data_IF_955696316445
#
_entry.id   IF_955696316445
#
_cell.length_a   1.000
_cell.length_b   1.000
_cell.length_c   1.000
_cell.angle_alpha   90.00
_cell.angle_beta   90.00
_cell.angle_gamma   90.00
#
_symmetry.space_group_name_H-M   'P 1'
#
loop_
_entity.id
_entity.type
_entity.pdbx_description
1 polymer ?
#
# COMPACT_ATOMS: atom_id res chain seq x y z
N UNK A 1 13.20 -9.78 -33.10
CA UNK A 1 13.33 -8.20 -33.32
C UNK A 1 12.49 -7.42 -32.19
N UNK A 2 12.94 -7.09 -31.38
CA UNK A 2 11.94 -7.02 -29.94
C UNK A 2 11.63 -5.36 -30.11
N UNK A 3 10.21 -4.83 -30.40
CA UNK A 3 9.99 -3.41 -30.24
C UNK A 3 9.67 -2.94 -29.38
N UNK A 4 10.91 -2.20 -29.10
CA UNK A 4 11.16 -2.18 -27.74
C UNK A 4 10.03 -0.43 -27.64
N UNK A 5 8.75 -0.75 -27.24
CA UNK A 5 8.10 0.01 -26.56
C UNK A 5 8.80 1.47 -25.52
N UNK A 6 9.23 2.21 -26.02
CA UNK A 6 9.73 3.38 -24.87
C UNK A 6 9.03 3.54 -23.94
N UNK A 7 9.27 3.44 -22.84
CA UNK A 7 8.84 3.58 -21.52
C UNK A 7 8.47 4.82 -21.34
N UNK A 8 7.44 5.43 -20.58
CA UNK A 8 6.77 7.08 -20.52
C UNK A 8 7.58 7.82 -19.66
N UNK A 9 7.47 8.96 -19.41
CA UNK A 9 8.46 9.85 -18.87
C UNK A 9 7.96 9.52 -17.77
N UNK A 10 9.06 8.60 -16.92
CA UNK A 10 8.89 8.51 -15.17
C UNK A 10 9.49 9.72 -14.63
N UNK A 11 8.87 9.88 -13.36
CA UNK A 11 8.96 11.15 -12.66
C UNK A 11 9.53 10.80 -11.29
N UNK A 12 9.09 10.19 -10.94
CA UNK A 12 8.81 9.32 -9.12
C UNK A 12 8.43 7.79 -9.36
N UNK A 13 9.00 7.39 -8.21
CA UNK A 13 8.96 5.33 -8.11
C UNK A 13 8.21 5.32 -6.88
N UNK A 14 7.28 4.35 -7.13
CA UNK A 14 6.84 3.71 -5.81
C UNK A 14 6.81 2.02 -5.96
N UNK A 15 7.61 1.89 -4.53
CA UNK A 15 7.83 0.76 -4.32
C UNK A 15 7.10 -0.30 -3.37
N UNK A 16 6.39 -1.33 -3.96
CA UNK A 16 5.99 -2.04 -2.77
C UNK A 16 7.08 -2.43 -2.35
N UNK A 17 6.53 -3.16 -1.04
CA UNK A 17 7.71 -3.57 0.04
C UNK A 17 7.93 -4.99 0.51
N UNK A 18 7.24 -6.00 0.78
CA UNK A 18 7.19 -7.69 0.50
C UNK A 18 7.33 -8.08 -0.78
N UNK A 19 8.00 -8.59 -0.99
CA UNK A 19 8.26 -9.31 -2.07
C UNK A 19 9.06 -9.03 -3.12
N UNK A 20 9.09 -7.33 -2.67
CA UNK A 20 9.91 -6.46 -3.94
C UNK A 20 11.30 -5.77 -3.41
N UNK A 21 11.23 -5.06 -2.17
CA UNK A 21 12.32 -4.69 -1.50
C UNK A 21 12.53 -5.87 -0.50
N UNK A 22 12.01 -6.90 0.54
CA UNK A 22 12.50 -7.65 1.27
C UNK A 22 11.31 -8.84 1.34
N UNK A 23 11.63 -9.85 2.19
CA UNK A 23 10.78 -11.01 2.12
C UNK A 23 10.47 -10.70 4.26
N UNK A 24 9.85 -10.32 4.74
CA UNK A 24 8.98 -10.66 6.04
C UNK A 24 8.49 -11.42 6.59
N UNK A 25 8.81 -11.98 8.01
CA UNK A 25 7.96 -13.16 9.00
C UNK A 25 6.34 -12.66 9.15
N UNK A 26 5.48 -13.70 9.26
CA UNK A 26 4.71 -13.43 9.88
C UNK A 26 4.13 -12.76 10.90
N UNK A 27 4.64 -12.10 11.32
CA UNK A 27 4.92 -11.07 12.95
C UNK A 27 4.94 -9.92 11.92
N UNK A 28 5.79 -9.86 11.02
CA UNK A 28 6.73 -9.00 10.80
C UNK A 28 7.62 -8.24 11.59
N UNK A 29 7.75 -9.11 12.35
CA UNK A 29 9.45 -9.02 13.33
C UNK A 29 10.79 -9.01 13.07
N UNK A 30 10.80 -9.66 11.43
CA UNK A 30 12.20 -9.81 10.83
C UNK A 30 11.98 -9.57 9.30
N UNK A 31 13.14 -9.14 8.87
CA UNK A 31 13.31 -9.32 7.53
C UNK A 31 14.27 -9.64 6.44
N UNK A 32 14.09 -9.97 5.43
CA UNK A 32 15.35 -10.46 4.61
C UNK A 32 15.24 -9.69 3.39
N UNK A 33 16.49 -8.34 3.85
CA UNK A 33 16.66 -7.51 2.37
C UNK A 33 16.52 -8.54 0.95
N UNK A 34 15.98 -8.01 0.38
CA UNK A 34 16.23 -8.56 -1.32
C UNK A 34 17.25 -8.63 -1.83
N UNK A 35 18.20 -8.67 -3.20
CA UNK A 35 19.29 -8.57 -3.86
C UNK A 35 18.46 -7.31 -4.27
N UNK A 36 19.96 -6.12 -4.55
CA UNK A 36 20.05 -4.89 -5.42
C UNK A 36 18.76 -3.36 -4.50
N UNK A 37 18.03 -3.97 -3.38
CA UNK A 37 17.44 -3.59 -2.96
C UNK A 37 18.09 -2.18 -2.00
N UNK A 38 18.99 -2.51 -1.43
CA UNK A 38 19.91 -0.93 -0.75
C UNK A 38 20.39 -0.41 -2.15
N UNK A 39 20.93 -0.97 -2.99
CA UNK A 39 21.76 -0.35 -3.74
C UNK A 39 20.76 0.53 -4.64
N UNK A 40 19.69 0.10 -5.20
CA UNK A 40 18.92 0.73 -5.78
C UNK A 40 18.38 1.51 -5.04
N UNK A 41 17.61 1.49 -4.06
CA UNK A 41 17.35 2.69 -3.00
C UNK A 41 18.18 4.02 -2.94
N UNK A 42 19.67 3.29 -2.38
CA UNK A 42 20.95 4.52 -2.28
C UNK A 42 21.04 5.02 -3.37
N UNK A 43 21.06 4.26 -4.49
CA UNK A 43 21.51 5.42 -5.83
C UNK A 43 20.25 6.42 -6.32
N UNK A 44 19.02 6.08 -6.36
CA UNK A 44 17.74 7.24 -6.11
C UNK A 44 18.29 7.75 -5.31
N UNK A 45 18.47 7.64 -4.11
CA UNK A 45 18.59 9.12 -2.94
C UNK A 45 20.08 10.04 -3.59
N UNK A 46 21.25 9.15 -4.09
CA UNK A 46 22.44 10.33 -4.80
C UNK A 46 22.26 11.05 -6.39
N UNK A 47 20.91 10.62 -6.57
CA UNK A 47 20.67 10.93 -7.64
C UNK A 47 19.12 12.31 -7.38
N UNK A 48 18.98 12.50 -6.23
CA UNK A 48 17.64 13.08 -5.65
C UNK A 48 16.66 13.04 -6.53
N UNK A 49 16.41 11.15 -6.77
CA UNK A 49 15.13 10.91 -7.77
C UNK A 49 14.65 10.35 -6.88
N UNK A 50 12.72 11.66 -6.95
CA UNK A 50 11.70 10.78 -5.80
C UNK A 50 11.37 9.35 -5.94
N UNK A 51 10.97 9.06 -4.63
CA UNK A 51 10.69 7.33 -4.24
C UNK A 51 9.77 7.88 -3.23
N UNK A 52 8.50 6.84 -3.07
CA UNK A 52 8.32 5.96 -1.98
C UNK A 52 7.69 4.75 -1.74
N UNK A 53 7.42 4.16 -0.18
CA UNK A 53 7.36 2.91 -0.15
C UNK A 53 6.23 2.85 -0.07
N UNK A 54 4.92 1.97 -0.64
CA UNK A 54 4.26 2.12 -0.14
C UNK A 54 3.86 0.07 0.04
N UNK A 55 3.02 -0.46 1.11
CA UNK A 55 2.85 -1.24 1.90
C UNK A 55 1.33 -1.47 1.97
N UNK A 56 0.71 -2.83 1.74
CA UNK A 56 -0.71 -2.94 2.62
C UNK A 56 -0.58 -3.45 3.81
N UNK A 57 0.95 -3.48 4.50
CA UNK A 57 0.96 -3.46 6.09
C UNK A 57 0.37 -2.34 6.83
N UNK A 58 -0.30 -2.87 7.88
CA UNK A 58 -1.52 -1.87 8.69
C UNK A 58 -1.07 -1.54 10.10
N UNK A 59 -0.24 -2.71 10.42
CA UNK A 59 -0.04 -2.77 11.98
C UNK A 59 0.97 -1.72 12.71
N UNK A 60 1.77 -1.09 11.90
CA UNK A 60 2.40 0.24 12.79
C UNK A 60 2.58 0.97 11.59
N UNK A 61 2.45 2.29 12.67
CA UNK A 61 2.88 3.49 12.18
C UNK A 61 3.76 4.01 10.65
N UNK A 62 3.38 4.64 10.02
CA UNK A 62 4.36 4.64 9.02
C UNK A 62 5.87 4.78 9.17
N UNK A 63 6.19 5.91 10.20
CA UNK A 63 7.37 6.14 10.92
C UNK A 63 8.32 4.78 11.56
N UNK A 64 7.21 4.17 12.66
CA UNK A 64 8.41 2.83 12.60
C UNK A 64 8.18 1.72 12.12
N UNK A 65 7.40 1.44 10.95
CA UNK A 65 7.61 0.92 9.64
C UNK A 65 8.66 1.44 8.98
N UNK A 66 9.16 2.11 8.80
CA UNK A 66 10.50 3.00 8.07
C UNK A 66 11.35 3.22 9.11
N UNK A 67 11.65 3.13 10.29
CA UNK A 67 12.33 2.84 11.39
C UNK A 67 13.03 1.48 11.23
N UNK A 68 11.81 0.03 11.18
CA UNK A 68 12.17 -1.02 11.38
C UNK A 68 13.40 -1.61 9.67
N UNK A 69 12.49 -0.61 8.87
CA UNK A 69 13.21 -1.09 7.19
C UNK A 69 14.94 -0.30 7.50
N UNK A 70 14.44 0.71 7.82
CA UNK A 70 16.29 0.93 7.92
C UNK A 70 17.50 0.64 9.03
N UNK A 71 16.52 -0.61 10.15
CA UNK A 71 17.48 -1.43 11.09
C UNK A 71 17.71 -2.79 10.13
N UNK A 72 16.96 -2.76 8.71
CA UNK A 72 17.18 -3.72 7.78
C UNK A 72 18.30 -3.44 6.81
N UNK A 73 19.23 -2.31 7.09
CA UNK A 73 19.82 -1.59 6.07
C UNK A 73 19.55 -0.71 5.01
N UNK A 74 17.98 -0.64 4.83
CA UNK A 74 17.29 -0.14 3.83
C UNK A 74 16.95 1.63 3.93
N UNK A 75 17.70 2.72 3.00
CA UNK A 75 17.85 4.11 3.22
C UNK A 75 16.39 4.72 2.58
N UNK A 76 15.59 4.60 3.95
CA UNK A 76 13.90 5.52 3.50
C UNK A 76 14.32 6.56 4.60
N UNK A 77 13.58 7.40 5.25
CA UNK A 77 13.15 8.35 5.73
C UNK A 77 11.83 8.43 6.00
N UNK A 78 11.01 8.47 7.05
CA UNK A 78 9.58 8.25 7.60
C UNK A 78 8.66 9.21 6.47
N UNK A 79 9.51 9.80 6.25
CA UNK A 79 8.35 10.55 4.99
C UNK A 79 7.89 9.83 3.75
N UNK A 80 9.04 8.86 3.77
CA UNK A 80 9.06 7.99 2.35
C UNK A 80 7.90 6.22 2.26
N UNK A 81 7.85 6.57 3.45
CA UNK A 81 6.73 4.94 3.99
C UNK A 81 4.99 5.72 3.89
N UNK A 82 4.82 5.26 3.18
CA UNK A 82 2.87 5.17 2.88
C UNK A 82 2.66 4.02 3.64
N UNK A 83 1.36 3.97 4.35
CA UNK A 83 0.32 2.38 4.54
C UNK A 83 -1.20 2.91 4.12
N UNK A 84 -1.91 2.08 4.31
CA UNK A 84 -3.23 2.85 3.62
C UNK A 84 -3.87 3.11 4.64
N UNK A 85 -3.46 3.45 6.14
CA UNK A 85 -3.88 4.30 6.76
C UNK A 85 -3.23 5.75 6.90
N UNK A 86 -2.13 5.81 6.15
CA UNK A 86 -2.03 6.83 5.52
C UNK A 86 -3.21 7.86 4.48
N UNK A 87 -3.73 6.96 3.24
CA UNK A 87 -4.15 7.14 2.71
C UNK A 87 -5.56 7.33 2.78
N UNK A 88 -5.97 6.87 3.96
CA UNK A 88 -7.44 6.52 4.65
C UNK A 88 -7.72 7.49 5.39
N UNK A 89 -6.54 7.78 6.19
CA UNK A 89 -6.51 9.76 7.08
C UNK A 89 -6.99 10.96 5.98
N UNK A 90 -5.65 11.24 4.87
CA UNK A 90 -6.36 12.24 3.78
C UNK A 90 -7.22 11.83 3.63
N UNK A 91 -8.16 10.64 3.04
CA UNK A 91 -9.34 10.82 2.25
C UNK A 91 -10.47 10.62 3.77
N UNK A 92 -10.33 10.88 5.26
CA UNK A 92 -11.61 10.69 4.95
C UNK A 92 -11.61 12.79 6.08
N UNK A 93 -10.21 13.00 5.82
CA UNK A 93 -9.89 14.38 6.25
C UNK A 93 -10.46 15.12 5.08
N UNK A 94 -10.54 15.03 3.70
CA UNK A 94 -11.28 15.85 2.75
C UNK A 94 -12.41 15.44 2.55
N UNK A 95 -13.38 14.34 3.13
CA UNK A 95 -14.75 14.29 2.93
C UNK A 95 -15.50 14.27 4.55
N UNK A 96 -14.81 14.92 4.95
CA UNK A 96 -15.13 15.72 6.42
C UNK A 96 -15.72 14.64 7.84
N UNK A 97 -14.84 13.11 7.41
CA UNK A 97 -15.33 12.25 8.35
C UNK A 97 -14.34 13.09 9.79
N UNK A 98 -14.95 12.76 10.76
CA UNK A 98 -14.86 13.21 12.03
C UNK A 98 -14.36 12.07 13.10
N UNK A 99 -15.15 11.05 13.03
CA UNK A 99 -15.11 10.00 14.16
C UNK A 99 -15.14 8.56 13.34
N UNK A 100 -14.16 8.09 13.75
CA UNK A 100 -14.15 6.76 12.93
C UNK A 100 -13.68 5.40 13.93
N UNK A 101 -14.76 4.26 14.16
CA UNK A 101 -14.27 3.15 14.86
C UNK A 101 -13.34 2.54 14.02
N UNK A 102 -12.32 2.34 14.36
CA UNK A 102 -10.88 1.07 14.18
C UNK A 102 -11.23 0.13 14.57
N UNK A 103 -11.09 -1.07 13.51
CA UNK A 103 -10.99 -2.21 13.90
C UNK A 103 -9.64 -2.77 13.40
N UNK A 104 -8.69 -2.90 14.68
CA UNK A 104 -7.12 -2.88 14.34
C UNK A 104 -6.52 -2.33 15.35
N UNK A 105 -5.26 -2.65 15.33
CA UNK A 105 -3.90 -2.34 16.10
C UNK A 105 -4.38 -0.66 16.77
N UNK A 106 -3.46 -0.29 18.02
CA UNK A 106 -3.29 1.07 17.70
C UNK A 106 -2.14 1.92 16.59
N UNK A 107 -1.63 0.89 15.66
CA UNK A 107 -0.82 1.29 14.38
C UNK A 107 -1.75 1.48 13.67
N UNK A 108 -2.98 0.83 13.34
CA UNK A 108 -4.11 1.10 12.15
C UNK A 108 -4.28 2.26 12.24
N UNK A 109 -4.96 2.93 13.33
CA UNK A 109 -5.38 3.84 14.02
C UNK A 109 -4.87 5.03 14.12
N UNK A 110 -3.48 4.99 13.93
CA UNK A 110 -2.46 6.26 14.47
C UNK A 110 -2.68 7.44 13.76
N UNK A 111 -2.48 7.27 12.10
CA UNK A 111 -2.32 8.03 11.10
C UNK A 111 -3.92 8.81 11.36
N UNK A 112 -4.98 8.43 11.21
CA UNK A 112 -6.00 9.08 11.81
C UNK A 112 -6.02 9.72 12.60
N UNK A 113 -5.59 9.60 13.60
CA UNK A 113 -5.63 10.64 15.05
C UNK A 113 -4.41 11.89 14.69
N UNK A 114 -3.31 11.42 14.08
CA UNK A 114 -1.94 12.53 13.63
C UNK A 114 -3.00 13.50 12.87
N UNK A 115 -4.16 13.32 11.89
CA UNK A 115 -4.87 13.70 11.00
C UNK A 115 -6.15 14.84 11.68
N UNK A 116 -6.50 14.24 13.17
CA UNK A 116 -7.64 15.11 13.84
C UNK A 116 -8.64 14.38 13.60
N UNK A 117 -8.54 13.02 13.20
CA UNK A 117 -9.86 12.27 13.01
C UNK A 117 -9.89 11.65 14.35
N UNK A 118 -10.93 11.64 15.28
CA UNK A 118 -11.19 10.82 16.48
C UNK A 118 -11.34 9.47 16.51
N UNK A 119 -10.23 8.41 17.06
CA UNK A 119 -10.42 7.16 16.39
C UNK A 119 -11.00 6.85 17.86
N UNK A 120 -12.45 5.56 17.56
CA UNK A 120 -13.02 4.80 18.78
C UNK A 120 -12.25 3.22 18.50
N UNK A 121 -12.54 2.25 19.71
CA UNK A 121 -12.53 1.13 19.75
C UNK A 121 -13.18 0.27 20.73
N UNK A 122 -13.67 -1.00 19.85
CA UNK A 122 -14.75 -1.62 20.58
C UNK A 122 -14.60 -1.63 22.01
N UNK A 123 -15.92 -1.36 22.86
CA UNK A 123 -15.94 -1.85 24.37
C UNK A 123 -16.00 -0.14 24.92
N UNK A 124 -15.09 1.15 23.99
CA UNK A 124 -15.43 2.35 24.39
C UNK A 124 -16.45 3.00 24.10
N UNK A 125 -17.09 4.31 25.21
CA UNK A 125 -18.10 4.81 25.06
C UNK A 125 -18.46 5.28 23.50
N UNK A 126 -19.93 4.86 23.31
CA UNK A 126 -20.32 5.22 22.01
C UNK A 126 -19.42 4.77 20.89
N UNK A 127 -18.90 3.73 20.86
CA UNK A 127 -17.78 2.92 19.77
C UNK A 127 -18.88 3.66 18.47
N UNK A 128 -20.14 2.80 18.92
CA UNK A 128 -20.99 2.77 17.31
C UNK A 128 -21.53 4.02 16.76
N UNK A 129 -21.29 4.78 17.43
CA UNK A 129 -21.53 6.43 17.09
C UNK A 129 -20.43 6.86 16.18
N UNK A 130 -20.50 6.75 15.27
CA UNK A 130 -19.22 7.15 14.20
C UNK A 130 -19.73 7.34 12.81
N UNK A 131 -18.70 8.42 11.80
CA UNK A 131 -19.36 8.48 10.34
C UNK A 131 -18.26 6.96 9.35
N UNK A 132 -17.50 6.89 9.98
CA UNK A 132 -16.99 5.75 9.57
C UNK A 132 -16.25 4.47 10.39
N UNK A 133 -16.71 2.81 9.74
CA UNK A 133 -15.66 2.05 10.63
C UNK A 133 -14.46 1.79 9.66
N UNK A 134 -13.47 1.64 10.18
CA UNK A 134 -12.02 1.64 9.39
C UNK A 134 -11.71 0.30 9.82
N UNK A 135 -10.73 -0.89 8.95
CA UNK A 135 -10.98 -2.06 9.18
C UNK A 135 -9.09 -2.03 8.83
N UNK A 136 -8.38 -2.65 9.89
CA UNK A 136 -7.01 -2.74 9.44
C UNK A 136 -6.11 -4.12 9.46
N UNK A 137 -4.94 -4.15 9.91
CA UNK A 137 -4.30 -5.30 10.80
C UNK A 137 -4.97 -5.41 12.30
N UNK A 138 -5.68 -6.68 12.30
CA UNK A 138 -6.43 -6.99 13.52
C UNK A 138 -6.43 -8.53 13.57
N UNK A 139 -5.33 -9.18 14.09
CA UNK A 139 -5.29 -10.51 14.80
C UNK A 139 -6.35 -11.29 15.72
N UNK A 140 -6.60 -10.24 16.98
CA UNK A 140 -7.20 -10.59 17.99
C UNK A 140 -8.45 -10.40 17.74
N UNK A 141 -9.34 -10.29 16.45
CA UNK A 141 -10.89 -9.70 15.77
C UNK A 141 -11.82 -10.19 16.51
N UNK A 142 -12.86 -10.16 17.35
CA UNK A 142 -13.40 -10.35 18.09
C UNK A 142 -15.08 -10.57 17.60
N UNK A 143 -16.15 -11.48 18.05
CA UNK A 143 -17.56 -11.18 17.80
C UNK A 143 -17.91 -9.74 17.60
N UNK A 144 -17.71 -9.58 19.55
CA UNK A 144 -17.67 -8.24 19.33
C UNK A 144 -17.32 -7.37 18.49
N UNK A 145 -15.75 -7.13 18.15
CA UNK A 145 -15.95 -5.76 17.53
C UNK A 145 -16.26 -6.06 15.81
N UNK A 146 -16.98 -7.32 15.24
CA UNK A 146 -17.82 -7.41 14.04
C UNK A 146 -19.39 -6.65 14.43
N UNK A 147 -20.16 -7.08 15.43
CA UNK A 147 -21.13 -6.33 15.99
C UNK A 147 -21.29 -5.47 16.22
N UNK A 148 -20.32 -4.54 17.02
CA UNK A 148 -20.10 -2.80 17.29
C UNK A 148 -20.08 -2.33 15.81
N UNK A 149 -19.04 -3.09 14.83
CA UNK A 149 -18.86 -2.39 13.23
C UNK A 149 -20.36 -3.12 12.58
N UNK A 150 -21.15 -3.85 12.67
CA UNK A 150 -22.41 -3.85 11.84
C UNK A 150 -22.92 -2.92 12.88
N UNK A 151 -23.34 -2.69 14.04
CA UNK A 151 -24.29 -1.16 14.52
C UNK A 151 -23.90 -0.25 14.11
N UNK A 152 -22.70 0.00 13.78
CA UNK A 152 -22.56 1.40 13.56
C UNK A 152 -22.61 1.69 11.98
N UNK A 153 -22.58 0.71 10.79
CA UNK A 153 -22.96 0.26 10.00
C UNK A 153 -24.46 0.39 9.48
N UNK A 154 -24.94 -0.24 10.21
CA UNK A 154 -26.36 0.38 10.26
C UNK A 154 -27.62 1.52 11.02
N UNK A 155 -26.61 1.92 11.17
CA UNK A 155 -26.82 3.17 11.74
C UNK A 155 -26.44 4.46 10.67
N UNK A 156 -25.61 3.82 9.86
CA UNK A 156 -25.29 4.65 8.37
C UNK A 156 -23.77 4.94 8.03
N UNK A 157 -22.72 4.40 9.04
CA UNK A 157 -21.55 4.73 8.79
C UNK A 157 -20.82 4.14 7.69
N UNK A 158 -20.11 4.62 7.41
CA UNK A 158 -19.22 4.31 5.56
C UNK A 158 -18.65 3.01 6.25
N UNK A 159 -18.00 1.82 5.16
CA UNK A 159 -16.83 0.79 5.63
C UNK A 159 -16.29 1.12 4.48
N UNK A 160 -14.88 1.27 5.37
CA UNK A 160 -13.12 1.30 4.63
C UNK A 160 -12.48 0.33 5.38
N UNK A 161 -11.97 -0.35 4.06
CA UNK A 161 -10.80 -1.40 4.31
C UNK A 161 -9.47 -1.29 3.99
N UNK A 162 -8.33 -1.42 5.15
CA UNK A 162 -6.73 -1.00 4.53
C UNK A 162 -6.75 -1.87 3.20
N UNK A 163 -7.00 -3.55 3.33
CA UNK A 163 -6.96 -4.39 1.88
C UNK A 163 -7.89 -5.00 1.74
N UNK A 164 -7.90 -5.65 0.79
CA UNK A 164 -8.96 -6.59 -0.24
C UNK A 164 -8.18 -8.24 -0.17
N UNK A 165 -6.75 -8.14 0.01
CA UNK A 165 -6.16 -8.73 -0.30
C UNK A 165 -6.52 -10.49 0.66
N UNK A 166 -6.84 -11.60 -0.27
CA UNK A 166 -7.57 -12.67 0.88
C UNK A 166 -6.18 -13.16 1.78
N UNK A 167 -5.18 -13.07 1.24
CA UNK A 167 -3.80 -13.71 1.78
C UNK A 167 -2.37 -12.83 0.93
N UNK A 168 -1.36 -12.92 1.63
CA UNK A 168 0.23 -12.63 1.53
C UNK A 168 1.21 -13.60 1.76
N UNK A 169 2.18 -13.81 1.02
CA UNK A 169 3.68 -14.14 1.30
C UNK A 169 4.07 -13.93 2.46
N UNK A 170 4.98 -15.06 2.98
CA UNK A 170 5.90 -15.24 4.07
C UNK A 170 6.76 -15.94 4.06
N UNK A 171 7.55 -15.95 4.47
CA UNK A 171 8.63 -17.16 4.52
C UNK A 171 8.54 -18.27 5.40
N UNK A 172 7.51 -18.21 6.28
CA UNK A 172 6.85 -19.90 6.44
C UNK A 172 5.23 -19.96 5.73
N UNK A 173 4.78 -19.50 4.27
CA UNK A 173 4.10 -19.45 3.63
C UNK A 173 3.20 -18.71 3.62
N UNK A 174 1.78 -18.98 3.42
CA UNK A 174 0.87 -18.06 3.05
C UNK A 174 0.28 -17.69 4.74
N UNK A 175 0.11 -16.43 4.84
CA UNK A 175 -1.17 -16.03 6.07
C UNK A 175 -2.41 -15.25 5.44
N UNK A 176 -3.21 -15.15 6.19
CA UNK A 176 -4.39 -14.58 5.96
C UNK A 176 -4.19 -13.15 6.06
N UNK A 177 -5.20 -12.16 5.11
CA UNK A 177 -5.42 -10.63 5.11
C UNK A 177 -6.59 -10.58 6.05
N UNK A 178 -5.96 -9.99 7.51
CA UNK A 178 -7.26 -9.50 8.20
C UNK A 178 -8.29 -8.98 8.08
N UNK A 179 -7.84 -7.44 7.61
CA UNK A 179 -8.82 -6.88 6.80
C UNK A 179 -9.84 -7.57 6.05
N UNK A 180 -9.43 -7.91 4.75
CA UNK A 180 -10.09 -8.86 4.15
C UNK A 180 -11.20 -9.71 4.86
N UNK A 181 -10.71 -10.57 5.79
CA UNK A 181 -11.15 -11.45 6.05
C UNK A 181 -12.08 -10.88 7.25
N UNK A 182 -12.52 -9.98 8.13
CA UNK A 182 -13.32 -9.06 8.76
C UNK A 182 -14.18 -8.29 7.87
N UNK A 183 -13.57 -7.90 6.90
CA UNK A 183 -14.28 -6.86 6.14
C UNK A 183 -15.62 -7.73 5.24
N UNK A 184 -15.20 -9.36 5.13
CA UNK A 184 -16.12 -10.26 4.16
C UNK A 184 -17.72 -10.72 5.38
N UNK A 185 -16.87 -10.91 6.92
CA UNK A 185 -18.02 -11.03 7.90
C UNK A 185 -18.49 -10.24 7.43
N UNK A 186 -18.20 -8.67 7.81
CA UNK A 186 -18.84 -7.41 8.26
C UNK A 186 -20.07 -7.29 6.63
N UNK A 187 -19.05 -7.21 5.72
CA UNK A 187 -20.24 -7.36 4.34
C UNK A 187 -21.44 -8.25 4.19
N UNK A 188 -21.41 -9.50 4.48
CA UNK A 188 -22.14 -10.36 4.84
C UNK A 188 -23.57 -10.43 5.69
N UNK A 189 -23.10 -9.68 6.98
CA UNK A 189 -24.11 -9.23 7.78
C UNK A 189 -24.97 -7.84 7.54
N UNK A 190 -24.55 -6.76 6.86
CA UNK A 190 -25.30 -5.67 6.87
C UNK A 190 -25.14 -5.29 5.36
N UNK A 191 -24.51 -5.53 4.07
CA UNK A 191 -24.84 -5.50 2.76
C UNK A 191 -24.00 -4.59 2.70
N UNK A 192 -22.92 -3.74 2.93
CA UNK A 192 -22.88 -2.41 3.03
C UNK A 192 -21.89 -2.23 1.94
N UNK A 193 -21.39 -1.47 1.22
CA UNK A 193 -20.31 -1.26 -0.07
C UNK A 193 -19.11 -1.02 0.92
N UNK A 194 -17.82 -1.50 0.37
CA UNK A 194 -17.00 -1.09 1.14
C UNK A 194 -15.82 -0.26 -0.15
N UNK A 195 -14.84 0.61 0.71
CA UNK A 195 -13.72 1.34 0.08
C UNK A 195 -12.33 0.69 0.50
N UNK A 196 -11.62 0.57 -0.32
CA UNK A 196 -10.55 0.05 -0.13
C UNK A 196 -9.58 0.81 -0.58
N UNK A 197 -8.22 1.27 0.84
CA UNK A 197 -7.79 2.05 0.74
C UNK A 197 -6.61 2.15 0.44
N UNK A 198 -5.83 0.83 0.53
CA UNK A 198 -4.61 0.19 0.16
C UNK A 198 -4.45 -0.29 -1.49
N UNK A 199 -3.27 -0.99 -1.90
CA UNK A 199 -3.14 -1.43 -3.23
C UNK A 199 -4.13 -2.63 -3.36
N UNK A 200 -5.15 -2.67 -4.22
CA UNK A 200 -4.79 -2.15 -5.76
C UNK A 200 -5.27 -1.09 -5.99
N UNK A 201 -5.89 -0.45 -5.24
CA UNK A 201 -6.77 0.86 -5.24
C UNK A 201 -6.35 2.20 -5.61
N UNK A 202 -6.97 2.90 -6.53
CA UNK A 202 -6.49 4.34 -6.89
C UNK A 202 -6.57 4.98 -6.12
N UNK A 203 -7.11 5.09 -4.72
CA UNK A 203 -6.75 5.64 -4.16
C UNK A 203 -5.48 5.64 -3.54
N UNK A 204 -4.53 4.91 -3.07
CA UNK A 204 -3.64 4.74 -2.97
C UNK A 204 -2.56 5.41 -4.10
N UNK A 205 -2.60 5.13 -5.07
CA UNK A 205 -2.11 5.69 -6.24
C UNK A 205 -2.16 6.89 -6.28
N UNK A 206 -3.26 7.72 -6.08
CA UNK A 206 -3.31 9.43 -6.08
C UNK A 206 -2.51 9.83 -5.16
N UNK A 207 -2.62 8.82 -3.43
CA UNK A 207 -1.90 9.53 -2.71
C UNK A 207 -0.46 9.42 -3.09
N UNK A 208 0.15 8.27 -3.72
CA UNK A 208 1.43 8.19 -4.20
C UNK A 208 1.71 9.37 -4.67
N UNK A 209 1.19 9.83 -5.94
CA UNK A 209 1.12 10.75 -7.24
C UNK A 209 1.47 12.31 -6.39
N UNK A 210 0.34 12.61 -5.46
CA UNK A 210 0.57 13.61 -4.38
C UNK A 210 1.62 13.75 -3.57
N UNK A 211 1.93 12.33 -3.02
CA UNK A 211 3.24 12.62 -2.15
C UNK A 211 4.41 13.08 -2.93
N UNK A 212 4.69 12.70 -3.88
CA UNK A 212 5.57 12.70 -4.72
C UNK A 212 5.54 14.12 -5.78
N UNK A 213 4.56 14.99 -5.56
CA UNK A 213 3.99 16.08 -6.20
C UNK A 213 4.59 15.83 -8.01
N UNK A 214 3.55 14.61 -8.69
CA UNK A 214 3.45 13.94 -9.77
C UNK A 214 2.55 13.71 -10.17
N UNK A 215 2.22 13.91 -11.61
CA UNK A 215 0.47 12.95 -12.06
C UNK A 215 1.13 11.74 -12.11
N UNK A 216 -0.31 10.57 -12.09
CA UNK A 216 0.05 9.76 -11.73
C UNK A 216 0.90 8.91 -12.83
N UNK A 217 0.73 9.00 -14.30
CA UNK A 217 1.20 8.42 -15.75
C UNK A 217 2.63 8.60 -15.30
N UNK A 218 3.28 9.66 -14.45
CA UNK A 218 4.40 10.05 -14.46
C UNK A 218 5.08 8.96 -13.15
N UNK A 219 4.43 8.24 -12.58
CA UNK A 219 4.87 7.20 -11.84
C UNK A 219 4.85 6.07 -11.93
N UNK A 220 5.88 5.64 -11.69
CA UNK A 220 6.03 4.16 -11.99
C UNK A 220 6.34 3.52 -10.89
N UNK A 221 5.07 2.06 -10.75
CA UNK A 221 5.21 1.23 -9.72
C UNK A 221 5.79 -0.17 -10.21
N UNK A 222 6.47 -0.26 -8.57
CA UNK A 222 7.52 -1.41 -9.13
C UNK A 222 6.67 -2.54 -7.74
N UNK A 223 6.63 -3.59 -8.58
CA UNK A 223 5.70 -4.48 -7.69
C UNK A 223 6.13 -5.72 -8.20
N UNK A 224 5.84 -7.01 -7.37
CA UNK A 224 5.57 -8.77 -7.69
C UNK A 224 4.52 -9.35 -7.68
N UNK A 225 3.49 -8.43 -7.63
CA UNK A 225 2.12 -9.15 -7.80
C UNK A 225 1.39 -8.92 -8.73
N UNK A 226 0.94 -9.33 -9.99
CA UNK A 226 0.25 -8.76 -11.32
C UNK A 226 -1.20 -8.40 -11.07
N UNK A 227 -1.81 -8.72 -9.75
CA UNK A 227 -3.20 -8.41 -9.17
C UNK A 227 -3.29 -7.25 -8.40
N UNK A 228 -2.45 -6.54 -7.77
CA UNK A 228 -2.11 -5.95 -6.93
C UNK A 228 -1.53 -4.63 -7.47
N UNK A 229 0.42 -4.62 -7.54
CA UNK A 229 0.95 -3.39 -8.41
C UNK A 229 0.46 -3.03 -9.69
N UNK A 230 1.00 -4.05 -10.13
CA UNK A 230 0.91 -4.37 -11.90
C UNK A 230 -0.87 -3.34 -12.36
N UNK A 231 -1.89 -4.54 -11.09
CA UNK A 231 -2.98 -3.93 -12.04
C UNK A 231 -3.77 -2.49 -11.18
N UNK A 232 -2.77 -2.09 -10.47
CA UNK A 232 -2.93 -0.56 -10.07
C UNK A 232 -2.02 0.46 -10.53
N UNK A 233 -1.51 -0.14 -11.70
CA UNK A 233 -0.47 0.86 -12.45
C UNK A 233 -1.23 0.83 -13.24
N UNK A 234 -1.44 0.11 -14.13
CA UNK A 234 -2.87 -0.47 -15.28
C UNK A 234 -3.56 0.46 -15.48
N UNK A 235 -4.71 0.23 -14.67
CA UNK A 235 -5.65 1.08 -14.11
C UNK A 235 -5.82 2.51 -13.81
N UNK A 236 -4.62 3.19 -13.24
CA UNK A 236 -4.28 4.51 -13.23
C UNK A 236 -3.52 5.39 -13.91
N UNK A 237 -3.01 4.08 -15.29
CA UNK A 237 -2.27 5.15 -16.30
C UNK A 237 -0.81 5.17 -16.12
N UNK A 238 -0.52 4.43 -14.54
CA UNK A 238 0.90 4.63 -14.46
C UNK A 238 2.30 3.57 -14.83
N UNK A 239 3.11 3.40 -15.20
CA UNK A 239 4.02 2.76 -15.59
C UNK A 239 4.09 1.42 -14.92
N UNK A 240 3.98 0.26 -15.31
CA UNK A 240 4.17 -1.21 -13.87
C UNK A 240 5.60 -1.93 -14.70
N UNK A 241 6.20 -1.75 -13.36
CA UNK A 241 7.63 -2.60 -13.45
C UNK A 241 7.49 -3.49 -12.34
N UNK A 242 7.59 -4.68 -13.26
CA UNK A 242 7.32 -6.10 -12.72
C UNK A 242 8.70 -6.98 -11.91
N UNK A 243 9.39 -6.82 -10.73
CA UNK A 243 10.01 -8.09 -10.21
C UNK A 243 9.64 -9.63 -10.52
N UNK A 244 11.04 -10.44 -10.18
CA UNK A 244 10.43 -11.45 -10.29
C UNK A 244 11.33 -12.62 -8.67
N UNK A 245 11.26 -11.40 -7.65
CA UNK A 245 12.19 -11.62 -6.30
C UNK A 245 10.96 -12.24 -5.66
N UNK A 246 9.79 -12.36 -5.64
CA UNK A 246 8.31 -12.30 -4.74
C UNK A 246 7.59 -13.68 -5.56
N UNK A 247 6.31 -13.34 -5.82
CA UNK A 247 5.19 -14.11 -5.68
C UNK A 247 5.34 -14.39 -7.21
N UNK A 248 5.49 -13.95 -8.11
CA UNK A 248 5.57 -14.07 -9.48
C UNK A 248 6.75 -14.41 -10.28
N UNK A 249 6.96 -15.23 -10.83
CA UNK A 249 7.78 -15.79 -11.59
C UNK A 249 7.93 -15.14 -13.13
N UNK A 250 9.23 -15.38 -13.88
CA UNK A 250 9.09 -14.80 -14.94
C UNK A 250 7.86 -15.19 -16.21
N UNK A 251 7.45 -16.56 -16.50
CA UNK A 251 7.08 -17.02 -17.14
C UNK A 251 5.79 -16.77 -16.55
N UNK A 252 4.99 -16.75 -15.62
CA UNK A 252 3.58 -16.10 -15.04
C UNK A 252 3.89 -15.16 -15.38
N UNK A 253 4.75 -14.08 -15.22
CA UNK A 253 4.59 -12.28 -15.93
C UNK A 253 4.35 -12.45 -17.72
N UNK A 254 5.05 -13.34 -18.08
CA UNK A 254 4.47 -13.33 -19.90
C UNK A 254 3.15 -13.86 -20.23
N UNK A 255 2.39 -15.20 -19.22
CA UNK A 255 1.10 -15.20 -19.30
C UNK A 255 0.06 -14.21 -18.71
N UNK A 256 0.51 -13.56 -18.28
CA UNK A 256 -0.64 -12.44 -17.43
C UNK A 256 -1.55 -11.97 -18.85
N UNK A 257 -2.78 -11.42 -18.64
CA UNK A 257 -3.37 -10.69 -19.38
C UNK A 257 -3.04 -9.08 -19.60
N UNK A 258 -3.12 -8.62 -20.64
CA UNK A 258 -2.97 -7.16 -21.16
C UNK A 258 -3.46 -5.93 -19.75
N UNK A 259 -4.30 -6.04 -18.99
CA UNK A 259 -4.84 -5.15 -17.70
C UNK A 259 -3.42 -5.98 -16.64
N UNK A 260 -2.97 -6.68 -16.19
CA UNK A 260 -2.06 -7.48 -15.50
C UNK A 260 -0.77 -7.69 -16.44
N UNK A 261 -0.40 -7.06 -17.14
CA UNK A 261 0.67 -7.25 -18.30
C UNK A 261 1.45 -5.76 -17.71
N UNK A 262 2.66 -6.42 -16.89
CA UNK A 262 3.85 -4.95 -16.95
C UNK A 262 4.16 -4.42 -17.87
N UNK A 263 4.37 -3.37 -17.85
CA UNK A 263 5.53 -2.76 -19.09
C UNK A 263 6.49 -3.08 -19.51
N UNK A 264 7.39 -3.80 -18.17
CA UNK A 264 8.82 -4.21 -18.26
C UNK A 264 9.21 -5.27 -17.11
N UNK A 265 9.39 -6.48 -17.29
CA UNK A 265 9.64 -7.44 -16.61
C UNK A 265 10.79 -7.25 -16.36
N UNK A 266 11.54 -7.20 -14.99
CA UNK A 266 13.05 -6.85 -14.28
C UNK A 266 13.82 -8.18 -13.89
N UNK A 267 15.04 -8.11 -14.50
CA UNK A 267 15.29 -9.69 -13.76
C UNK A 267 16.23 -9.61 -12.63
N UNK A 268 16.55 -8.42 -12.46
CA UNK A 268 17.33 -7.32 -10.77
C UNK A 268 16.97 -6.46 -10.80
N UNK A 269 16.30 -6.17 -9.24
CA UNK A 269 16.17 -4.91 -8.87
C UNK A 269 17.01 -3.31 -9.33
N UNK A 270 17.88 -3.95 -9.68
CA UNK A 270 19.03 -2.49 -10.08
C UNK A 270 18.71 -2.07 -11.70
N UNK A 271 17.73 -3.17 -12.28
CA UNK A 271 17.16 -2.57 -13.38
C UNK A 271 16.36 -1.30 -13.83
N UNK A 272 15.66 -0.96 -12.55
CA UNK A 272 15.08 -0.17 -12.13
C UNK A 272 16.04 1.17 -12.59
N UNK A 273 16.96 1.60 -12.26
CA UNK A 273 17.92 2.57 -12.72
C UNK A 273 17.95 2.87 -14.15
N UNK A 274 17.32 1.54 -14.91
CA UNK A 274 17.91 2.27 -16.49
C UNK A 274 16.23 2.30 -17.02
N UNK A 275 15.68 1.97 -16.23
CA UNK A 275 14.17 2.68 -16.15
C UNK A 275 13.60 4.12 -16.70
N UNK A 276 14.62 4.87 -15.98
CA UNK A 276 14.38 6.30 -15.10
C UNK A 276 15.68 7.18 -15.78
N UNK A 277 15.11 9.02 -15.90
CA UNK A 277 16.45 9.12 -16.33
C UNK A 277 17.76 9.80 -15.45
N UNK A 278 18.47 9.84 -15.79
CA UNK A 278 19.71 9.57 -14.69
C UNK A 278 19.79 11.13 -13.91
N UNK A 279 19.15 12.09 -14.65
CA UNK A 279 18.79 13.44 -13.23
C UNK A 279 17.26 13.61 -13.57
N UNK A 280 16.89 13.94 -12.09
CA UNK A 280 15.41 14.20 -12.37
C UNK A 280 14.97 15.81 -13.06
N UNK A 281 14.23 15.54 -13.77
CA UNK A 281 13.97 16.72 -14.38
C UNK A 281 13.34 17.91 -13.72
N UNK A 282 13.10 18.99 -13.53
CA UNK A 282 12.88 19.59 -12.65
C UNK A 282 11.29 19.81 -12.50
N UNK A 283 10.90 19.45 -10.87
CA UNK A 283 9.19 19.35 -10.63
C UNK A 283 8.44 20.98 -11.44
N UNK A 284 7.58 19.67 -12.23
CA UNK A 284 6.63 20.68 -12.95
C UNK A 284 6.51 21.34 -11.33
N UNK A 285 6.61 22.90 -12.43
CA UNK A 285 5.74 24.10 -11.20
C UNK A 285 4.31 24.17 -11.63
N UNK A 286 3.59 23.13 -10.81
CA UNK A 286 2.21 23.18 -10.72
C UNK A 286 1.12 24.56 -10.29
N UNK A 287 0.80 25.40 -11.25
CA UNK A 287 -0.08 26.30 -11.01
C UNK A 287 -1.24 25.55 -10.58
#
# INVERSE_FOLDING_TARGET
>A
MSHGTSLPDIRGLMFDVDGTLLLSDRTLGSFEVLPGAIEVLTALRERDFPFVLLTNGSNYPPAEQAARLRHSGLPVSDGQMITPSSVTAEHMRRHGIRRVLVLGTRGVGHALAEAAIETAYTGEPRAAEVDAVYVGWHPDCTMKDIETAAHAIWAGAKLFSASDVPFFATRQGRAIGYSFAIVAAIRRLTGAPVTVMGKPSLHALRYVAKRLGIQMRRVAVVGDDPRVEVAMARRGGATALAVTTGITGRDEWLRQPDRRRPHRVLGDLREVLSCIPESPARRDATG
#
